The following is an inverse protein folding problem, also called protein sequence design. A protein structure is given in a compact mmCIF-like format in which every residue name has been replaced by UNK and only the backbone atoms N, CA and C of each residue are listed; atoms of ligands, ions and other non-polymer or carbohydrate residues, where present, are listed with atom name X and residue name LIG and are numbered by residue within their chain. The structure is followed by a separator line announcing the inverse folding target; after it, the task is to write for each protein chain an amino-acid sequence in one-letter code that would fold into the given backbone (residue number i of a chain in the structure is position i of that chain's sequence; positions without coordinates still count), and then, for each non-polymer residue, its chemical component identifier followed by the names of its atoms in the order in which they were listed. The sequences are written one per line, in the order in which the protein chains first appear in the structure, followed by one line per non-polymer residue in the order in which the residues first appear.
data_IF_676885124068
#
_entry.id   IF_676885124068
#
_cell.length_a   1.000
_cell.length_b   1.000
_cell.length_c   1.000
_cell.angle_alpha   90.00
_cell.angle_beta   90.00
_cell.angle_gamma   90.00
#
_symmetry.space_group_name_H-M   'P 1'
#
loop_
_entity.id
_entity.type
_entity.pdbx_description
1 polymer ?
#
# COMPACT_ATOMS: atom_id res chain seq x y z
N UNK A 1 1.70 0.38 29.08
CA UNK A 1 1.61 1.00 28.09
C UNK A 1 0.60 0.30 26.45
N UNK A 2 -0.47 0.93 26.62
CA UNK A 2 -1.23 0.71 25.88
C UNK A 2 -0.96 1.20 24.56
N UNK A 3 -0.04 0.37 23.69
CA UNK A 3 0.43 0.37 22.07
C UNK A 3 -0.85 0.36 21.16
N UNK A 4 -1.08 1.35 20.11
CA UNK A 4 -2.43 1.64 19.79
C UNK A 4 -1.60 0.77 18.34
N UNK A 5 -2.40 -0.18 17.76
CA UNK A 5 -2.17 -0.69 16.19
C UNK A 5 -1.98 0.42 15.38
N UNK A 6 -1.32 0.40 14.38
CA UNK A 6 -1.34 0.84 13.35
C UNK A 6 -2.45 0.27 12.03
N UNK A 7 -3.18 1.68 11.68
CA UNK A 7 -4.42 1.36 10.61
C UNK A 7 -4.34 0.13 9.97
N UNK A 8 -5.07 -0.27 8.94
CA UNK A 8 -4.51 -1.22 7.90
C UNK A 8 -4.12 -0.47 6.62
N UNK A 9 -4.34 0.42 6.72
CA UNK A 9 -3.80 1.45 5.71
C UNK A 9 -2.91 2.82 6.10
N UNK A 10 -1.95 2.38 6.50
CA UNK A 10 -1.14 3.76 7.56
C UNK A 10 -0.33 4.39 6.44
N UNK A 11 -1.24 5.65 6.21
CA UNK A 11 -0.36 6.70 5.63
C UNK A 11 0.40 8.01 6.15
N UNK A 12 1.74 8.00 5.85
CA UNK A 12 2.96 8.76 6.62
C UNK A 12 2.07 10.04 6.40
N UNK A 13 1.57 10.71 5.57
CA UNK A 13 0.64 11.81 5.30
C UNK A 13 -0.42 12.28 6.34
N UNK A 14 -0.99 11.58 6.75
CA UNK A 14 -2.43 11.18 7.89
C UNK A 14 -1.59 10.71 8.95
N UNK A 15 -0.51 10.93 9.45
CA UNK A 15 0.31 10.50 10.60
C UNK A 15 1.07 11.73 11.20
N UNK A 16 1.42 12.48 9.71
CA UNK A 16 2.11 14.07 9.63
C UNK A 16 0.58 15.00 10.27
N UNK A 17 -0.41 15.11 9.36
CA UNK A 17 -1.69 15.73 10.21
C UNK A 17 -2.12 15.57 11.27
N UNK A 18 -1.52 13.86 12.33
CA UNK A 18 -2.19 13.68 13.38
C UNK A 18 -0.84 14.53 14.44
N UNK A 19 0.13 14.23 14.16
CA UNK A 19 1.46 14.78 15.09
C UNK A 19 1.26 16.37 14.78
N UNK A 20 0.92 17.02 13.49
CA UNK A 20 0.51 18.76 13.96
C UNK A 20 -0.55 18.86 14.53
N UNK A 21 -1.85 18.34 14.55
CA UNK A 21 -3.36 18.24 15.52
C UNK A 21 -2.72 17.89 17.07
N UNK A 22 -2.15 17.38 17.25
CA UNK A 22 -1.07 16.77 18.43
C UNK A 22 -0.60 17.99 19.21
N UNK A 23 -0.04 18.41 18.44
CA UNK A 23 0.99 19.95 18.63
C UNK A 23 -0.01 21.29 19.37
N UNK A 24 -1.46 21.26 18.04
CA UNK A 24 -1.88 22.03 18.30
C UNK A 24 -2.99 22.08 19.75
N UNK A 25 -3.94 20.81 19.78
CA UNK A 25 -4.02 20.44 20.68
C UNK A 25 -3.12 20.84 22.31
N UNK A 26 -1.71 20.30 22.10
CA UNK A 26 -1.22 20.70 23.24
C UNK A 26 -0.69 22.18 23.45
N UNK A 27 -0.74 22.82 22.48
CA UNK A 27 -0.65 24.38 22.95
C UNK A 27 -1.77 24.71 23.41
N UNK A 28 -3.15 24.30 22.98
CA UNK A 28 -4.37 24.81 23.35
C UNK A 28 -4.32 24.35 24.89
N UNK A 29 -3.93 23.69 26.00
CA UNK A 29 -3.66 23.30 26.85
C UNK A 29 -4.63 21.72 27.30
N UNK A 30 -4.74 21.01 26.23
CA UNK A 30 -5.77 20.52 26.33
C UNK A 30 -5.43 19.11 27.26
N UNK A 31 -6.28 18.94 28.12
CA UNK A 31 -6.03 17.89 29.03
C UNK A 31 -5.22 16.18 28.95
N UNK A 32 -6.02 15.83 27.53
CA UNK A 32 -5.87 14.60 27.11
C UNK A 32 -4.49 14.41 26.47
N UNK A 33 -4.32 15.74 26.05
CA UNK A 33 -2.86 15.76 25.11
C UNK A 33 -1.95 16.26 25.83
N UNK A 34 -1.92 16.58 27.00
CA UNK A 34 -1.35 16.66 27.99
C UNK A 34 -0.87 15.11 28.87
N UNK A 35 -1.89 14.41 28.71
CA UNK A 35 -1.69 13.16 29.57
C UNK A 35 -0.82 12.23 28.70
N UNK A 36 -1.14 12.39 27.43
CA UNK A 36 -0.46 11.41 26.13
C UNK A 36 0.94 11.95 26.91
N UNK A 37 1.63 13.21 26.86
CA UNK A 37 2.71 13.87 26.48
C UNK A 37 3.30 13.39 27.79
N UNK A 38 2.77 13.41 28.99
CA UNK A 38 3.44 12.61 30.32
C UNK A 38 3.43 11.74 29.89
N UNK A 39 2.77 10.62 29.38
CA UNK A 39 2.94 9.00 29.35
C UNK A 39 3.86 8.28 28.55
N UNK A 40 4.09 9.57 27.05
CA UNK A 40 5.01 8.88 26.26
C UNK A 40 6.54 9.68 26.39
N UNK A 41 6.60 11.03 27.13
CA UNK A 41 8.01 11.75 27.31
C UNK A 41 7.88 11.51 28.62
N UNK A 42 9.44 11.10 28.40
CA UNK A 42 9.94 10.85 30.00
C UNK A 42 10.34 12.25 30.84
N UNK A 43 10.48 13.28 29.36
CA UNK A 43 10.72 14.76 30.57
C UNK A 43 10.17 16.01 29.51
N UNK A 44 9.06 16.21 29.76
CA UNK A 44 8.33 17.41 28.76
C UNK A 44 9.56 18.19 29.04
N UNK A 45 9.67 18.78 27.46
CA UNK A 45 10.35 19.94 27.66
C UNK A 45 8.66 21.26 27.37
N UNK A 46 9.63 22.43 28.05
CA UNK A 46 9.07 23.44 28.65
C UNK A 46 8.44 24.55 27.11
N UNK A 47 8.85 23.78 26.02
CA UNK A 47 8.70 24.46 24.62
C UNK A 47 8.20 22.79 23.92
N UNK A 48 6.65 23.14 23.62
CA UNK A 48 6.95 22.03 22.62
C UNK A 48 6.62 22.08 20.91
N UNK A 49 7.58 21.36 20.56
CA UNK A 49 7.87 21.39 19.16
C UNK A 49 7.41 19.86 18.40
N UNK A 50 7.02 20.62 17.12
CA UNK A 50 6.77 19.30 16.30
C UNK A 50 6.88 17.83 16.38
N UNK A 51 8.53 18.03 16.69
CA UNK A 51 9.26 16.90 16.80
C UNK A 51 9.15 15.81 18.06
N UNK A 52 8.36 16.59 19.19
CA UNK A 52 8.01 16.39 20.41
C UNK A 52 6.64 15.39 20.25
N UNK A 53 5.76 16.31 19.56
CA UNK A 53 4.63 15.50 19.23
C UNK A 53 4.61 14.03 18.57
N UNK A 54 5.67 14.22 17.47
CA UNK A 54 6.08 13.25 16.75
C UNK A 54 6.31 11.79 17.64
N UNK A 55 7.20 12.56 18.52
CA UNK A 55 7.78 11.38 19.64
C UNK A 55 6.98 10.85 20.18
N UNK A 56 5.99 11.16 20.68
CA UNK A 56 4.93 10.98 21.75
C UNK A 56 3.75 9.80 20.69
N UNK A 57 3.63 10.24 19.53
CA UNK A 57 2.66 10.35 18.44
C UNK A 57 3.11 8.35 18.11
N UNK A 58 5.00 8.22 17.83
CA UNK A 58 5.67 7.04 17.63
C UNK A 58 5.24 6.15 18.70
N UNK A 59 6.08 6.48 19.70
CA UNK A 59 5.51 5.60 20.95
C UNK A 59 4.00 5.04 21.11
N UNK A 60 3.34 5.64 21.27
CA UNK A 60 1.57 5.58 21.49
C UNK A 60 1.57 4.47 20.18
N UNK A 61 1.89 4.39 19.20
CA UNK A 61 1.78 3.38 18.11
C UNK A 61 3.06 2.16 18.35
N UNK A 62 4.16 2.26 19.64
CA UNK A 62 4.79 1.32 19.54
C UNK A 62 6.36 1.33 19.37
N UNK A 63 6.68 2.52 18.06
CA UNK A 63 7.84 2.95 17.85
C UNK A 63 8.77 3.78 19.04
N UNK A 64 10.03 3.46 18.76
CA UNK A 64 11.18 4.19 19.98
C UNK A 64 11.45 5.19 19.17
N UNK A 65 11.00 5.35 18.11
CA UNK A 65 10.88 7.35 17.46
C UNK A 65 10.55 7.07 15.91
N UNK A 66 9.75 8.45 15.81
CA UNK A 66 9.70 8.61 14.22
C UNK A 66 10.11 8.22 13.30
N UNK A 67 11.45 8.30 13.66
CA UNK A 67 12.23 7.96 12.29
C UNK A 67 11.87 6.17 11.92
N UNK A 68 12.23 5.28 12.58
CA UNK A 68 11.62 4.23 12.92
C UNK A 68 10.05 4.18 11.89
N UNK A 69 9.00 4.54 13.04
CA UNK A 69 7.85 4.72 12.18
C UNK A 69 7.81 4.66 11.05
N UNK A 70 8.34 5.71 10.37
CA UNK A 70 8.60 6.31 8.71
C UNK A 70 9.15 4.95 8.35
N UNK A 71 10.33 4.35 8.78
CA UNK A 71 11.04 2.97 8.08
C UNK A 71 10.53 2.31 8.22
N UNK A 72 9.73 1.41 9.04
CA UNK A 72 8.60 0.60 9.05
C UNK A 72 7.68 1.10 7.85
N UNK A 73 6.70 1.94 7.90
CA UNK A 73 5.92 2.22 6.77
C UNK A 73 6.29 2.14 5.25
N UNK A 74 7.49 2.61 4.96
CA UNK A 74 8.01 2.72 3.91
C UNK A 74 8.55 1.48 3.27
N UNK A 75 8.78 0.69 4.36
CA UNK A 75 9.08 -1.56 4.41
C UNK A 75 7.86 -1.76 4.01
N UNK A 76 6.40 -1.01 4.64
CA UNK A 76 5.37 -2.35 4.51
C UNK A 76 4.72 -1.98 2.42
N UNK A 77 4.70 -0.73 2.81
CA UNK A 77 4.35 0.23 1.45
C UNK A 77 4.53 -0.63 0.80
N UNK A 78 5.81 -0.61 0.20
CA UNK A 78 6.56 -1.92 -1.13
C UNK A 78 5.74 -3.00 -0.90
N UNK A 79 4.95 -3.65 0.06
CA UNK A 79 4.87 -4.90 -0.01
C UNK A 79 3.09 -4.81 0.14
N UNK A 80 2.46 -3.65 0.13
CA UNK A 80 1.02 -3.37 0.25
C UNK A 80 0.35 -3.49 -0.97
N UNK A 81 0.01 -4.29 -0.93
CA UNK A 81 -1.13 -4.49 -2.38
C UNK A 81 -1.96 -3.93 -2.20
N UNK A 82 -2.67 -3.01 -2.87
CA UNK A 82 -4.24 -1.95 -3.00
C UNK A 82 -4.58 -2.38 -3.64
N UNK A 83 -5.93 -3.65 -3.83
CA UNK A 83 -6.96 -3.77 -5.14
C UNK A 83 -7.26 -2.98 -5.06
N UNK A 84 -8.02 -1.65 -4.75
CA UNK A 84 -8.33 -0.80 -5.01
C UNK A 84 -7.77 0.65 -6.00
N UNK A 85 -6.30 0.45 -5.95
CA UNK A 85 -5.50 1.32 -6.67
C UNK A 85 -6.05 1.45 -8.51
N UNK A 86 -6.65 0.71 -8.65
CA UNK A 86 -7.11 0.19 -10.55
C UNK A 86 -5.93 -0.92 -10.90
N UNK A 87 -6.16 -1.77 -11.22
CA UNK A 87 -4.91 -2.75 -12.22
C UNK A 87 -3.86 -2.01 -12.46
N UNK A 88 -2.82 -2.09 -12.16
CA UNK A 88 -1.74 -0.77 -12.87
C UNK A 88 -2.12 -1.38 -14.86
N UNK A 89 -1.66 -0.16 -15.25
CA UNK A 89 -1.61 -0.43 -16.66
C UNK A 89 -0.76 -1.99 -17.46
N UNK A 90 -1.63 -2.48 -17.68
CA UNK A 90 -1.17 -3.89 -17.93
C UNK A 90 -0.86 -3.72 -19.55
N UNK A 91 0.22 -4.38 -20.19
CA UNK A 91 0.52 -4.48 -21.50
C UNK A 91 -0.47 -5.41 -22.06
N UNK A 92 -1.25 -5.42 -23.19
CA UNK A 92 -1.95 -6.34 -23.94
C UNK A 92 -2.03 -7.90 -24.01
N UNK A 93 -0.52 -7.78 -23.81
CA UNK A 93 0.19 -9.41 -23.63
C UNK A 93 -0.52 -9.87 -22.60
N UNK A 94 0.07 -8.82 -21.29
CA UNK A 94 -0.37 -9.94 -19.71
C UNK A 94 -1.40 -9.95 -19.97
N UNK A 95 -2.84 -8.53 -20.25
CA UNK A 95 -4.07 -8.79 -20.43
C UNK A 95 -4.64 -10.08 -21.34
N UNK A 96 -4.20 -10.33 -22.14
CA UNK A 96 -5.10 -11.99 -22.93
C UNK A 96 -4.14 -12.46 -22.10
N UNK A 97 -3.19 -13.27 -21.54
CA UNK A 97 -2.39 -14.43 -20.69
C UNK A 97 -3.85 -13.99 -19.14
N UNK A 98 -4.06 -13.06 -18.71
CA UNK A 98 -4.84 -13.13 -17.57
C UNK A 98 -6.09 -13.39 -17.94
N UNK A 99 -6.56 -12.89 -19.02
CA UNK A 99 -8.03 -13.47 -19.33
C UNK A 99 -8.30 -14.50 -19.95
N UNK A 100 -6.88 -15.51 -20.60
CA UNK A 100 -7.13 -16.45 -21.33
C UNK A 100 -6.87 -17.91 -20.32
N UNK A 101 -6.19 -17.46 -19.40
CA UNK A 101 -5.52 -18.64 -18.23
C UNK A 101 -5.78 -18.54 -16.72
N UNK A 102 -5.80 -16.97 -16.27
CA UNK A 102 -6.21 -17.27 -14.94
C UNK A 102 -7.56 -17.37 -13.97
N UNK A 103 -7.77 -18.42 -13.61
CA UNK A 103 -8.91 -18.72 -13.29
C UNK A 103 -8.36 -18.64 -11.59
N UNK A 104 -8.53 -17.77 -10.64
CA UNK A 104 -8.26 -17.71 -9.04
C UNK A 104 -10.15 -17.57 -8.86
N UNK A 105 -10.39 -19.09 -8.97
CA UNK A 105 -11.88 -19.33 -8.36
C UNK A 105 -12.63 -18.74 -8.56
N UNK A 106 -14.33 -19.14 -7.81
CA UNK A 106 -15.40 -19.44 -7.87
C UNK A 106 -15.96 -17.47 -8.45
N UNK A 107 -15.09 -16.60 -8.13
CA UNK A 107 -15.36 -15.35 -7.89
C UNK A 107 -15.23 -14.45 -9.62
N UNK A 108 -14.49 -15.14 -10.26
CA UNK A 108 -13.74 -14.52 -11.42
C UNK A 108 -13.64 -15.74 -12.37
N UNK A 109 -14.88 -15.18 -13.29
CA UNK A 109 -14.98 -16.12 -14.80
C UNK A 109 -13.53 -15.61 -15.50
N UNK A 110 -12.76 -16.30 -16.16
CA UNK A 110 -12.12 -15.81 -16.86
C UNK A 110 -12.70 -15.03 -18.45
N UNK A 111 -12.13 -13.93 -18.36
CA UNK A 111 -12.69 -13.04 -19.52
C UNK A 111 -12.44 -13.64 -21.42
N UNK A 112 -13.29 -14.66 -21.36
CA UNK A 112 -12.53 -15.54 -22.42
C UNK A 112 -12.86 -14.60 -24.12
N UNK A 113 -14.31 -14.42 -24.22
CA UNK A 113 -14.72 -13.21 -24.74
C UNK A 113 -14.08 -11.62 -24.99
N UNK A 114 -13.53 -11.40 -23.63
CA UNK A 114 -12.50 -10.40 -24.27
C UNK A 114 -10.85 -10.54 -24.49
N UNK A 115 -10.43 -11.49 -24.01
CA UNK A 115 -9.44 -12.20 -24.78
C UNK A 115 -9.71 -12.12 -26.09
N UNK A 116 -10.60 -13.11 -26.50
CA UNK A 116 -10.81 -13.06 -28.27
C UNK A 116 -10.49 -11.61 -29.14
N UNK A 117 -11.34 -11.08 -28.50
CA UNK A 117 -11.56 -9.50 -28.93
C UNK A 117 -10.01 -9.25 -29.10
N UNK A 118 -9.31 -8.75 -27.96
CA UNK A 118 -7.73 -8.34 -27.90
C UNK A 118 -6.81 -9.07 -28.88
N UNK A 119 -7.48 -10.30 -29.31
CA UNK A 119 -6.84 -11.29 -30.11
C UNK A 119 -7.12 -10.60 -31.82
N UNK A 120 -8.26 -10.58 -31.68
CA UNK A 120 -8.54 -10.12 -32.94
C UNK A 120 -8.41 -8.81 -33.53
N UNK A 121 -8.28 -8.07 -32.68
CA UNK A 121 -8.06 -6.63 -32.58
C UNK A 121 -6.11 -6.29 -33.25
N UNK A 122 -4.95 -7.28 -32.39
CA UNK A 122 -3.74 -7.54 -32.66
C UNK A 122 -3.76 -8.96 -32.55
N UNK A 123 -3.52 -9.47 -34.04
CA UNK A 123 -2.81 -10.77 -34.37
C UNK A 123 -1.14 -10.83 -33.87
N UNK A 124 -0.57 -9.92 -33.51
CA UNK A 124 0.75 -10.11 -33.35
C UNK A 124 0.74 -10.55 -31.50
N UNK A 125 0.05 -10.35 -30.82
CA UNK A 125 -0.20 -10.79 -29.31
C UNK A 125 -0.15 -12.09 -29.61
N UNK A 126 -0.24 -13.11 -30.06
CA UNK A 126 -0.07 -14.60 -30.14
C UNK A 126 1.27 -14.70 -30.35
N UNK A 127 2.29 -13.70 -30.66
CA UNK A 127 3.38 -14.65 -30.27
C UNK A 127 4.73 -13.59 -29.96
N UNK A 128 3.20 -12.31 -29.02
CA UNK A 128 4.38 -11.63 -28.00
C UNK A 128 5.49 -12.15 -27.04
N UNK A 129 5.51 -13.10 -26.30
CA UNK A 129 5.99 -13.94 -25.46
C UNK A 129 5.59 -15.07 -25.57
N UNK A 130 6.52 -15.80 -24.64
CA UNK A 130 5.73 -17.37 -24.31
C UNK A 130 4.91 -17.57 -23.54
N UNK A 131 4.78 -17.09 -23.10
CA UNK A 131 3.16 -17.19 -22.20
C UNK A 131 1.33 -16.67 -23.18
N UNK A 132 1.73 -15.61 -24.06
CA UNK A 132 0.54 -15.70 -24.86
C UNK A 132 0.73 -16.55 -26.12
N UNK A 133 1.83 -17.03 -26.25
CA UNK A 133 1.99 -18.21 -27.21
C UNK A 133 1.40 -19.50 -26.46
N UNK A 134 1.49 -19.37 -25.71
CA UNK A 134 1.01 -21.14 -24.50
C UNK A 134 -0.77 -20.71 -24.44
N UNK A 135 -0.94 -19.62 -24.55
CA UNK A 135 -2.52 -19.26 -23.97
C UNK A 135 -2.70 -19.21 -24.92
N UNK A 136 -2.56 -18.47 -26.38
CA UNK A 136 -3.40 -18.93 -27.76
C UNK A 136 -3.22 -20.48 -28.54
N UNK A 137 -2.52 -21.08 -28.09
CA UNK A 137 -2.07 -22.31 -28.87
C UNK A 137 -0.97 -22.21 -29.72
N UNK A 138 -0.36 -21.20 -30.28
CA UNK A 138 0.26 -20.83 -31.12
C UNK A 138 1.50 -21.90 -30.77
N UNK A 139 1.30 -23.41 -31.01
CA UNK A 139 3.03 -24.43 -30.80
C UNK A 139 4.11 -23.88 -31.61
N UNK A 140 3.80 -23.48 -32.97
CA UNK A 140 5.67 -23.19 -33.83
C UNK A 140 6.32 -21.91 -32.89
N UNK A 141 5.35 -21.31 -31.96
CA UNK A 141 6.47 -20.05 -31.15
C UNK A 141 7.16 -20.67 -29.98
N UNK A 142 6.16 -21.71 -29.42
CA UNK A 142 7.18 -22.44 -28.20
C UNK A 142 8.42 -23.26 -27.94
N UNK A 143 8.29 -23.97 -29.11
CA UNK A 143 9.30 -24.75 -29.93
C UNK A 143 10.38 -24.14 -30.68
N UNK A 144 11.22 -23.53 -29.16
CA UNK A 144 13.14 -23.17 -28.96
C UNK A 144 13.41 -23.99 -28.58
#
# INVERSE_FOLDING_TARGET
MPVRPLPNHPSLENLRKQAKRLLDEIRAGDAAALARVREFHPQPPTAQALHDAQRVLARGYGFASWTRLVQHLEGVDRFTWDPSAGEPPMADADRLVRWACLDYGRWQLADLDGARRLLAEDPALARANIYTAAATGEVETVRS
#
